data_IF_002284998405
#
_entry.id   IF_002284998405
#
_cell.length_a   1.000
_cell.length_b   1.000
_cell.length_c   1.000
_cell.angle_alpha   90.00
_cell.angle_beta   90.00
_cell.angle_gamma   90.00
#
_symmetry.space_group_name_H-M   'P 1'
#
loop_
_entity.id
_entity.type
_entity.pdbx_description
1 polymer ?
#
# COMPACT_ATOMS: atom_id res chain seq x y z
N UNK A 1 -8.38 25.13 -0.67
CA UNK A 1 -9.15 24.91 -1.85
C UNK A 1 -10.30 25.57 -2.00
N UNK A 2 -11.41 26.68 -2.29
CA UNK A 2 -13.19 26.59 -1.95
C UNK A 2 -13.41 26.39 -3.48
N UNK A 3 -12.90 25.40 -4.37
CA UNK A 3 -13.45 25.55 -5.75
C UNK A 3 -12.77 24.49 -6.25
N UNK A 4 -13.47 23.55 -7.18
CA UNK A 4 -13.45 22.39 -8.21
C UNK A 4 -12.00 22.81 -8.89
N UNK A 5 -11.78 23.75 -9.51
CA UNK A 5 -10.84 23.85 -10.10
C UNK A 5 -9.54 24.27 -9.38
N UNK A 6 -9.45 25.04 -8.02
CA UNK A 6 -8.00 25.24 -7.20
C UNK A 6 -8.07 23.59 -6.98
N UNK A 7 -9.34 22.82 -6.18
CA UNK A 7 -9.21 21.36 -5.70
C UNK A 7 -7.89 20.69 -6.76
N UNK A 8 -8.85 20.57 -7.87
CA UNK A 8 -8.24 19.46 -9.23
C UNK A 8 -6.65 19.88 -9.40
N UNK A 9 -6.09 21.26 -9.19
CA UNK A 9 -5.38 21.88 -9.52
C UNK A 9 -3.98 21.58 -8.27
N UNK A 10 -4.73 21.94 -6.89
CA UNK A 10 -3.71 21.18 -5.96
C UNK A 10 -3.82 19.98 -5.46
N UNK A 11 -4.28 19.09 -6.36
CA UNK A 11 -4.08 17.62 -6.09
C UNK A 11 -3.27 17.10 -7.05
N UNK A 12 -3.83 17.24 -8.36
CA UNK A 12 -2.58 17.20 -9.45
C UNK A 12 -1.54 17.47 -9.28
N UNK A 13 -1.70 18.60 -8.83
CA UNK A 13 0.38 19.46 -8.82
C UNK A 13 0.92 19.43 -7.51
N UNK A 14 0.40 18.27 -6.99
CA UNK A 14 1.09 17.72 -5.51
C UNK A 14 1.71 16.02 -6.24
N UNK A 15 2.97 15.85 -5.27
CA UNK A 15 3.97 14.58 -5.63
C UNK A 15 3.17 14.14 -4.74
N UNK A 16 3.87 12.53 -5.89
CA UNK A 16 3.42 11.39 -4.58
C UNK A 16 1.85 10.68 -4.86
N UNK A 17 0.93 11.41 -5.52
CA UNK A 17 -0.66 10.97 -5.04
C UNK A 17 -1.15 10.04 -6.14
N UNK A 18 -2.06 9.20 -5.17
CA UNK A 18 -2.68 7.76 -5.67
C UNK A 18 -4.00 8.29 -6.30
N UNK A 19 -4.03 8.13 -7.53
CA UNK A 19 -5.59 7.99 -8.21
C UNK A 19 -6.18 7.18 -8.45
N UNK A 20 -7.61 7.01 -7.87
CA UNK A 20 -8.50 5.68 -7.92
C UNK A 20 -9.87 5.93 -8.77
N UNK A 21 -10.09 5.24 -9.57
CA UNK A 21 -10.74 5.02 -10.85
C UNK A 21 -12.41 4.30 -10.53
N UNK A 22 -12.57 4.60 -10.22
CA UNK A 22 -14.59 3.98 -10.27
C UNK A 22 -14.84 3.78 -11.57
N UNK A 23 -15.12 2.25 -12.32
CA UNK A 23 -15.87 2.41 -13.97
C UNK A 23 -17.67 1.89 -13.08
N UNK A 24 -18.28 2.73 -13.49
CA UNK A 24 -19.73 2.42 -13.49
C UNK A 24 -20.02 1.12 -14.15
N UNK A 25 -21.07 0.04 -13.11
CA UNK A 25 -21.50 -1.06 -13.28
C UNK A 25 -20.64 -2.38 -12.84
N UNK A 26 -19.35 -1.94 -12.57
CA UNK A 26 -18.48 -3.01 -12.39
C UNK A 26 -18.85 -3.66 -11.01
N UNK A 27 -19.12 -2.85 -10.20
CA UNK A 27 -19.57 -3.42 -8.55
C UNK A 27 -21.11 -4.41 -8.77
N UNK A 28 -21.95 -4.13 -10.00
CA UNK A 28 -22.84 -4.83 -10.34
C UNK A 28 -22.72 -5.99 -10.97
N UNK A 29 -21.23 -6.11 -11.44
CA UNK A 29 -21.25 -7.33 -12.12
C UNK A 29 -20.39 -8.52 -11.51
N UNK A 30 -21.09 -9.93 -11.87
CA UNK A 30 -20.38 -10.35 -10.71
C UNK A 30 -19.13 -11.47 -11.69
N UNK A 31 -19.03 -11.37 -12.82
CA UNK A 31 -17.73 -11.61 -13.55
C UNK A 31 -16.86 -11.03 -13.49
N UNK A 32 -17.01 -10.14 -12.80
CA UNK A 32 -15.70 -8.75 -13.03
C UNK A 32 -15.43 -9.09 -11.95
N UNK A 33 -13.71 -8.58 -11.68
CA UNK A 33 -12.69 -8.85 -10.61
C UNK A 33 -11.39 -8.40 -10.78
N UNK A 34 -10.42 -7.71 -10.00
CA UNK A 34 -9.01 -7.59 -10.15
C UNK A 34 -8.11 -8.96 -9.72
N UNK A 35 -7.08 -8.75 -10.42
CA UNK A 35 -5.98 -9.88 -10.17
C UNK A 35 -4.63 -9.10 -9.58
N UNK A 36 -4.42 -9.59 -8.65
CA UNK A 36 -2.93 -9.37 -8.07
C UNK A 36 -1.83 -10.17 -8.57
N UNK A 37 -0.96 -8.94 -9.40
CA UNK A 37 0.26 -9.90 -9.95
C UNK A 37 1.06 -10.52 -9.29
N UNK A 38 0.82 -10.61 -7.87
CA UNK A 38 1.94 -11.50 -7.12
C UNK A 38 1.62 -13.23 -7.23
N UNK A 39 0.25 -13.53 -7.80
CA UNK A 39 -0.05 -14.24 -8.47
C UNK A 39 -0.13 -14.75 -9.74
N UNK A 40 0.03 -16.33 -10.50
CA UNK A 40 0.10 -16.36 -11.83
C UNK A 40 -1.44 -15.47 -12.36
N UNK A 41 -1.18 -14.93 -13.69
CA UNK A 41 0.03 -14.21 -14.31
C UNK A 41 0.43 -13.42 -13.60
N UNK A 42 1.85 -13.67 -13.44
CA UNK A 42 2.36 -12.42 -12.79
C UNK A 42 2.10 -11.37 -13.58
N UNK A 43 2.45 -9.83 -12.93
CA UNK A 43 2.53 -9.05 -13.24
C UNK A 43 1.95 -7.72 -12.02
N UNK A 44 1.52 -6.65 -12.15
CA UNK A 44 2.06 -5.32 -11.24
C UNK A 44 1.66 -6.21 -9.20
N UNK A 45 2.29 -6.18 -8.56
CA UNK A 45 2.51 -6.43 -7.18
C UNK A 45 1.83 -5.50 -6.19
N UNK A 46 2.68 -4.83 -6.26
CA UNK A 46 2.20 -3.58 -4.85
C UNK A 46 2.36 -2.19 -5.15
N UNK A 47 2.31 -0.91 -4.53
CA UNK A 47 2.71 0.07 -4.02
C UNK A 47 3.13 0.30 -2.91
N UNK A 48 4.14 1.28 -2.67
CA UNK A 48 4.61 1.64 -1.61
C UNK A 48 3.93 2.49 -0.79
N UNK A 49 3.81 2.75 0.52
CA UNK A 49 3.07 4.04 1.49
C UNK A 49 4.05 3.97 2.83
N UNK A 50 4.86 5.42 2.45
CA UNK A 50 5.64 5.34 3.37
C UNK A 50 5.02 6.17 4.87
N UNK A 51 5.72 5.69 6.12
CA UNK A 51 4.64 6.02 7.61
C UNK A 51 5.60 6.30 8.12
N UNK A 52 5.48 7.39 9.21
CA UNK A 52 6.53 7.62 9.94
C UNK A 52 6.64 6.71 11.30
N UNK A 53 5.59 5.61 11.36
CA UNK A 53 6.00 4.40 12.62
C UNK A 53 5.37 3.46 11.43
N UNK A 54 6.03 2.46 11.73
CA UNK A 54 5.22 1.36 10.99
C UNK A 54 4.26 0.28 11.58
N UNK A 55 4.81 0.39 13.03
CA UNK A 55 3.78 -0.46 14.21
C UNK A 55 3.47 0.52 14.19
N UNK A 56 2.95 1.89 14.77
CA UNK A 56 1.78 2.81 14.95
C UNK A 56 0.89 2.33 13.93
N UNK A 57 1.23 2.53 12.93
CA UNK A 57 0.25 2.23 11.18
C UNK A 57 -0.71 1.04 11.08
N UNK A 58 0.34 -0.38 11.50
CA UNK A 58 -0.25 -1.67 11.83
C UNK A 58 -1.21 -1.92 12.86
N UNK A 59 -1.07 -1.52 14.21
CA UNK A 59 -1.60 -1.38 15.08
C UNK A 59 -3.33 -0.62 14.93
N UNK A 60 -3.10 0.70 14.00
CA UNK A 60 -4.15 0.77 13.75
C UNK A 60 -5.14 0.51 12.46
N UNK A 61 -4.42 -0.28 11.89
CA UNK A 61 -4.67 -0.81 10.49
C UNK A 61 -5.76 -2.58 10.99
N UNK A 62 -4.73 -2.94 11.97
CA UNK A 62 -5.52 -4.31 12.75
C UNK A 62 -7.09 -3.80 13.32
N UNK A 63 -6.82 -2.65 14.42
CA UNK A 63 -7.96 -2.19 14.82
C UNK A 63 -9.43 -1.71 14.10
N UNK A 64 -8.65 -1.54 12.70
CA UNK A 64 -9.51 -1.22 11.55
C UNK A 64 -10.11 -2.40 10.45
N UNK A 65 -9.61 -3.49 11.09
CA UNK A 65 -9.75 -4.75 10.38
C UNK A 65 -9.23 -4.85 9.06
N UNK A 66 -8.19 -4.40 8.53
CA UNK A 66 -7.18 -4.40 7.33
C UNK A 66 -6.97 -6.01 7.32
N UNK A 67 -7.17 -6.30 6.18
CA UNK A 67 -6.10 -7.42 5.74
C UNK A 67 -4.81 -7.62 5.90
N UNK A 68 -3.99 -8.57 6.78
CA UNK A 68 -2.48 -8.77 6.50
C UNK A 68 -2.01 -9.68 5.39
N UNK A 69 -1.02 -9.19 4.88
CA UNK A 69 -0.40 -10.28 4.07
C UNK A 69 1.04 -10.64 4.80
N UNK A 70 1.70 -9.45 5.40
CA UNK A 70 2.55 -9.80 6.45
C UNK A 70 2.70 -8.87 7.74
N UNK A 71 2.76 -8.63 8.78
CA UNK A 71 2.65 -8.45 9.68
C UNK A 71 4.35 -7.73 9.92
N UNK A 72 4.55 -6.96 10.79
CA UNK A 72 6.16 -6.08 10.36
C UNK A 72 7.09 -6.62 11.17
N UNK A 73 6.92 -7.57 11.87
CA UNK A 73 7.89 -8.60 12.88
C UNK A 73 7.94 -10.10 12.46
N UNK A 74 6.71 -10.07 11.25
CA UNK A 74 6.61 -11.79 10.42
C UNK A 74 8.12 -12.01 9.37
N UNK A 75 8.48 -12.78 9.35
CA UNK A 75 9.57 -13.39 8.28
C UNK A 75 10.88 -12.76 8.78
N UNK A 76 11.64 -12.68 7.64
CA UNK A 76 13.30 -12.27 8.15
C UNK A 76 13.53 -10.67 8.32
N UNK A 77 12.03 -9.98 7.26
CA UNK A 77 12.62 -8.42 7.05
C UNK A 77 11.77 -8.33 8.81
N UNK A 78 12.04 -7.47 8.96
CA UNK A 78 11.73 -6.87 10.21
C UNK A 78 11.27 -4.89 9.92
N UNK A 79 9.96 -4.62 10.30
CA UNK A 79 9.80 -3.15 10.27
C UNK A 79 8.98 -3.12 9.28
N UNK A 80 8.91 -3.89 8.72
CA UNK A 80 8.27 -3.75 6.96
C UNK A 80 7.08 -4.89 6.95
N UNK A 81 5.83 -4.41 6.73
CA UNK A 81 4.44 -4.25 6.46
C UNK A 81 3.89 -4.68 5.20
N UNK A 82 2.82 -5.33 4.92
CA UNK A 82 2.28 -5.58 3.65
C UNK A 82 0.88 -5.92 4.42
N UNK A 83 0.35 -4.94 3.78
CA UNK A 83 -1.60 -5.29 4.02
C UNK A 83 -2.23 -5.34 2.20
N UNK A 84 -3.71 -5.59 2.33
CA UNK A 84 -3.95 -5.85 1.10
C UNK A 84 -4.94 -4.83 0.91
N UNK A 85 -5.23 -3.94 0.16
CA UNK A 85 -6.77 -3.16 -0.28
C UNK A 85 -7.95 -4.28 -0.40
N UNK A 86 -9.04 -3.68 -0.49
CA UNK A 86 -10.26 -4.04 -0.86
C UNK A 86 -10.44 -5.47 -2.09
N UNK A 87 -9.95 -4.66 -2.29
CA UNK A 87 -9.75 -5.40 -4.44
C UNK A 87 -8.37 -6.76 -4.01
N UNK A 88 -7.85 -6.67 -3.43
CA UNK A 88 -6.82 -7.96 -2.91
C UNK A 88 -4.86 -7.36 -3.55
N UNK A 89 -5.28 -6.09 -3.76
CA UNK A 89 -4.00 -5.98 -4.29
C UNK A 89 -2.97 -5.72 -3.01
N UNK A 90 -1.75 -5.69 -3.22
CA UNK A 90 -0.83 -5.80 -1.81
C UNK A 90 -0.47 -3.95 -1.72
N UNK A 91 -0.34 -3.49 -0.22
CA UNK A 91 0.38 -1.90 -0.08
C UNK A 91 1.25 -2.49 1.10
N UNK A 92 2.59 -2.64 0.87
CA UNK A 92 3.52 -2.10 1.28
C UNK A 92 3.73 -1.43 2.23
N UNK A 93 3.73 -1.47 3.35
CA UNK A 93 3.86 -0.53 4.72
C UNK A 93 5.27 -0.38 5.20
N UNK A 94 6.05 1.21 5.08
CA UNK A 94 7.67 1.19 5.60
C UNK A 94 7.63 2.42 5.92
N UNK A 95 9.18 2.15 6.50
CA UNK A 95 9.29 3.97 7.12
C UNK A 95 11.10 3.89 6.96
N UNK A 96 11.50 4.88 6.19
CA UNK A 96 12.60 4.75 5.28
C UNK A 96 14.10 4.56 6.19
N UNK A 97 14.05 4.84 7.36
CA UNK A 97 14.99 4.47 7.99
C UNK A 97 14.99 3.43 8.41
N UNK A 98 14.47 2.20 8.76
CA UNK A 98 13.96 0.74 8.90
C UNK A 98 15.18 0.20 7.78
N UNK A 99 14.53 0.85 6.61
CA UNK A 99 14.95 -0.03 5.32
C UNK A 99 16.58 0.37 5.05
N UNK A 100 16.88 1.77 5.55
CA UNK A 100 18.35 2.06 5.15
C UNK A 100 19.16 1.05 6.79
N UNK A 101 18.62 0.95 7.86
CA UNK A 101 19.02 -0.23 8.78
C UNK A 101 19.29 -1.76 7.89
N UNK A 102 18.23 -2.41 7.49
CA UNK A 102 17.83 -3.21 7.27
C UNK A 102 19.27 -3.39 6.08
N UNK A 103 19.64 -2.57 5.22
CA UNK A 103 20.44 -2.83 3.66
C UNK A 103 21.52 -2.48 4.63
N UNK A 104 21.89 -1.88 5.86
CA UNK A 104 23.50 -1.83 6.40
C UNK A 104 23.86 -3.33 6.96
N UNK A 105 22.87 -3.96 7.25
CA UNK A 105 22.90 -5.39 8.35
C UNK A 105 23.58 -6.59 7.19
N UNK A 106 22.91 -6.12 5.63
CA UNK A 106 22.61 -7.05 4.58
C UNK A 106 24.41 -6.90 4.16
N UNK A 107 24.91 -5.85 3.88
CA UNK A 107 26.43 -5.16 3.66
C UNK A 107 27.18 -5.47 4.44
N UNK A 108 27.11 -5.97 5.69
CA UNK A 108 27.86 -6.06 6.69
C UNK A 108 28.27 -7.90 6.98
N UNK A 109 27.02 -8.35 6.15
CA UNK A 109 27.09 -10.27 5.99
C UNK A 109 28.03 -10.49 4.64
#
# INVERSE_FOLDING_TARGET
PNDDAHRTTFIFGREAMLELTHNWGTENDEEFGYHNGNDEPQGFGHIGVAVPDVYSACDRFEKLGVDFVKKPDDGKMKGLAFIKDPDGYWIEILQPNMLEKQRRVEEEE
#
